data_IF_148286870218
#
_entry.id   IF_148286870218
#
_cell.length_a   1.000
_cell.length_b   1.000
_cell.length_c   1.000
_cell.angle_alpha   90.00
_cell.angle_beta   90.00
_cell.angle_gamma   90.00
#
_symmetry.space_group_name_H-M   'P 1'
#
loop_
_entity.id
_entity.type
_entity.pdbx_description
1 polymer ?
#
# COMPACT_ATOMS: atom_id res chain seq x y z
N UNK A 1 12.75 -12.82 -22.34
CA UNK A 1 12.61 -11.52 -20.65
C UNK A 1 13.01 -12.66 -19.68
N UNK A 2 14.13 -12.16 -19.35
CA UNK A 2 14.84 -12.88 -18.24
C UNK A 2 13.42 -13.11 -16.97
N UNK A 3 13.33 -14.36 -16.43
CA UNK A 3 12.59 -14.35 -15.75
C UNK A 3 13.08 -14.23 -14.21
N UNK A 4 12.58 -13.06 -13.97
CA UNK A 4 13.07 -12.65 -12.05
C UNK A 4 12.35 -13.79 -11.24
N UNK A 5 13.51 -13.72 -10.62
CA UNK A 5 13.02 -15.18 -9.71
C UNK A 5 12.74 -14.01 -8.48
N UNK A 6 11.49 -14.07 -8.06
CA UNK A 6 11.18 -13.12 -6.99
C UNK A 6 11.27 -13.49 -5.75
N UNK A 7 12.18 -14.33 -5.75
CA UNK A 7 12.44 -14.35 -4.37
C UNK A 7 14.09 -14.87 -4.03
N UNK A 8 14.63 -13.73 -5.01
CA UNK A 8 16.23 -14.16 -4.92
C UNK A 8 16.17 -12.88 -3.75
N UNK A 9 15.59 -11.88 -3.37
CA UNK A 9 16.07 -11.40 -2.46
C UNK A 9 15.99 -11.72 -0.63
N UNK A 10 14.44 -12.21 -1.08
CA UNK A 10 14.54 -13.01 0.56
C UNK A 10 15.44 -14.13 0.48
N UNK A 11 15.56 -14.93 -0.41
CA UNK A 11 16.79 -16.12 -0.86
C UNK A 11 18.02 -15.62 -0.26
N UNK A 12 18.51 -14.38 -0.04
CA UNK A 12 19.58 -13.57 0.19
C UNK A 12 19.20 -13.39 2.08
N UNK A 13 18.42 -12.70 2.14
CA UNK A 13 18.37 -12.67 3.72
C UNK A 13 18.08 -14.21 4.14
N UNK A 14 17.40 -15.48 3.97
CA UNK A 14 17.57 -16.28 4.49
C UNK A 14 19.03 -16.78 4.45
N UNK A 15 20.06 -16.27 3.48
CA UNK A 15 21.34 -16.90 3.66
C UNK A 15 22.15 -16.08 4.90
N UNK A 16 21.49 -14.93 4.86
CA UNK A 16 22.21 -14.34 6.30
C UNK A 16 21.77 -14.39 7.82
N UNK A 17 20.67 -15.65 8.12
CA UNK A 17 20.26 -16.15 8.99
C UNK A 17 18.70 -15.99 9.48
N UNK A 18 18.24 -14.76 9.07
CA UNK A 18 16.68 -14.60 9.35
C UNK A 18 15.95 -15.71 8.92
N UNK A 19 15.01 -16.17 9.64
CA UNK A 19 13.68 -17.27 9.61
C UNK A 19 12.74 -16.94 9.15
N UNK A 20 11.87 -15.75 9.18
CA UNK A 20 10.47 -15.14 9.31
C UNK A 20 10.85 -13.52 8.52
N UNK A 21 10.78 -13.50 7.26
CA UNK A 21 10.38 -12.19 6.35
C UNK A 21 9.52 -11.96 6.08
N UNK A 22 9.08 -10.67 6.06
CA UNK A 22 7.58 -9.74 6.04
C UNK A 22 8.22 -8.80 4.95
N UNK A 23 7.06 -8.98 3.67
CA UNK A 23 7.05 -7.68 3.21
C UNK A 23 6.37 -7.03 3.64
N UNK A 24 6.49 -5.12 3.17
CA UNK A 24 6.04 -3.93 3.57
C UNK A 24 5.56 -3.54 2.23
N UNK A 25 4.30 -2.94 1.93
CA UNK A 25 4.54 -2.19 0.88
C UNK A 25 2.53 -1.07 1.06
N UNK A 26 2.53 0.29 0.37
CA UNK A 26 1.49 0.94 0.56
C UNK A 26 0.88 1.23 -0.96
N UNK A 27 -0.15 1.29 -0.36
CA UNK A 27 -1.09 2.72 -1.24
C UNK A 27 -1.56 3.42 -1.04
N UNK A 28 -1.77 4.49 -1.59
CA UNK A 28 -2.97 5.99 -1.49
C UNK A 28 -1.67 6.50 -1.31
N UNK A 29 -0.40 6.97 -1.24
CA UNK A 29 0.47 8.19 -1.08
C UNK A 29 -0.19 9.84 -1.72
N UNK A 30 -0.40 9.46 -3.35
CA UNK A 30 -0.46 10.48 -4.46
C UNK A 30 -1.83 11.09 -4.11
N UNK A 31 -2.67 10.54 -3.80
CA UNK A 31 -4.50 11.10 -4.24
C UNK A 31 -4.59 12.38 -3.10
N UNK A 32 -5.47 12.95 -3.25
CA UNK A 32 -6.14 14.04 -2.86
C UNK A 32 -6.86 13.51 -2.00
N UNK A 33 -7.49 12.96 -1.58
CA UNK A 33 -8.89 12.15 -0.78
C UNK A 33 -8.82 10.65 -0.50
N UNK A 34 -8.75 10.46 0.88
CA UNK A 34 -9.43 9.29 1.39
C UNK A 34 -7.77 8.56 1.89
N UNK A 35 -7.87 7.55 2.62
CA UNK A 35 -6.48 7.32 3.70
C UNK A 35 -4.94 6.93 2.91
N UNK A 36 -4.07 6.94 3.38
CA UNK A 36 -2.85 5.78 2.72
C UNK A 36 -3.27 4.73 3.52
N UNK A 37 -3.05 2.85 2.71
CA UNK A 37 -3.27 2.39 3.44
C UNK A 37 -1.74 1.07 3.16
N UNK A 38 -1.27 0.86 3.68
CA UNK A 38 -0.15 -0.31 4.00
C UNK A 38 -0.47 -1.77 4.60
N UNK A 39 0.22 -2.61 3.55
CA UNK A 39 0.52 -4.00 3.77
C UNK A 39 1.21 -4.43 4.55
N UNK A 40 1.47 -5.53 5.37
CA UNK A 40 2.59 -6.79 5.73
C UNK A 40 2.32 -7.82 5.60
N UNK A 41 3.34 -8.78 4.85
CA UNK A 41 2.27 -10.31 4.73
C UNK A 41 3.71 -11.05 4.45
N UNK A 42 3.62 -12.26 5.06
CA UNK A 42 4.62 -13.10 6.01
C UNK A 42 4.31 -14.32 4.62
N UNK A 43 4.73 -14.75 3.51
CA UNK A 43 4.44 -15.86 3.04
C UNK A 43 5.03 -16.87 2.98
N UNK A 44 5.12 -18.08 3.16
CA UNK A 44 5.45 -19.61 2.76
C UNK A 44 6.84 -19.29 2.25
N UNK A 45 8.14 -19.76 2.81
CA UNK A 45 9.42 -19.55 1.73
C UNK A 45 9.29 -20.55 0.62
N UNK A 46 9.58 -19.81 -0.40
CA UNK A 46 9.18 -20.63 -1.80
C UNK A 46 8.07 -20.56 -2.38
N UNK A 47 6.94 -20.24 -1.89
CA UNK A 47 6.02 -20.41 -2.34
C UNK A 47 5.71 -19.44 -3.54
N UNK A 48 4.77 -20.16 -4.49
CA UNK A 48 4.62 -19.43 -6.00
C UNK A 48 3.31 -19.41 -6.35
N UNK A 49 3.11 -17.89 -6.06
CA UNK A 49 1.82 -17.62 -6.33
C UNK A 49 1.43 -17.28 -8.20
N UNK A 50 0.87 -17.86 -9.06
CA UNK A 50 0.68 -17.73 -10.45
C UNK A 50 -0.25 -16.07 -10.92
N UNK A 51 1.23 -15.53 -11.49
CA UNK A 51 0.51 -14.27 -11.75
C UNK A 51 0.88 -13.12 -10.62
N UNK A 52 1.27 -13.18 -9.56
CA UNK A 52 1.34 -12.40 -8.75
C UNK A 52 2.74 -11.76 -9.22
N UNK A 53 2.72 -10.54 -9.25
CA UNK A 53 3.76 -9.61 -9.62
C UNK A 53 3.25 -8.20 -8.83
N UNK A 54 4.23 -6.59 -9.36
CA UNK A 54 3.61 -5.37 -9.27
C UNK A 54 2.36 -5.37 -9.47
N UNK A 55 1.98 -4.99 -8.51
CA UNK A 55 0.47 -4.56 -8.12
C UNK A 55 -0.22 -3.79 -9.83
N UNK A 56 0.95 -2.46 -9.85
CA UNK A 56 0.13 -1.95 -10.93
C UNK A 56 0.64 -2.22 -12.69
N UNK A 57 1.23 -3.34 -12.44
CA UNK A 57 1.28 -4.20 -14.28
C UNK A 57 -0.04 -4.98 -13.91
N UNK A 58 -0.89 -5.20 -13.14
CA UNK A 58 -2.01 -5.85 -13.18
C UNK A 58 -2.96 -5.18 -13.06
N UNK A 59 -4.02 -5.87 -14.00
CA UNK A 59 -5.25 -5.31 -14.05
C UNK A 59 -6.23 -5.28 -12.85
N UNK A 60 -7.21 -4.38 -12.15
CA UNK A 60 -8.12 -4.62 -11.65
C UNK A 60 -8.80 -5.96 -11.05
N UNK A 61 -9.21 -6.65 -12.48
CA UNK A 61 -9.52 -8.11 -11.59
C UNK A 61 -8.80 -8.95 -11.60
N UNK A 62 -7.32 -8.96 -12.23
CA UNK A 62 -6.34 -9.80 -11.55
C UNK A 62 -5.98 -9.49 -10.33
N UNK A 63 -5.67 -8.26 -9.81
CA UNK A 63 -5.39 -8.42 -8.17
C UNK A 63 -6.63 -8.76 -7.62
N UNK A 64 -7.81 -8.37 -8.25
CA UNK A 64 -8.88 -8.86 -6.78
C UNK A 64 -8.96 -10.49 -7.45
N UNK A 65 -8.54 -11.40 -8.03
CA UNK A 65 -8.39 -12.66 -8.20
C UNK A 65 -7.37 -12.87 -7.49
N UNK A 66 -6.47 -12.60 -7.14
CA UNK A 66 -4.95 -12.51 -6.20
C UNK A 66 -5.12 -12.15 -4.89
N UNK A 67 -5.98 -11.53 -4.17
CA UNK A 67 -6.24 -10.72 -3.43
C UNK A 67 -6.54 -11.94 -2.28
N UNK A 68 -7.68 -12.57 -2.31
CA UNK A 68 -8.21 -14.09 -1.59
C UNK A 68 -7.11 -14.86 -1.51
N UNK A 69 -6.77 -15.07 -2.77
CA UNK A 69 -5.16 -16.45 -2.46
C UNK A 69 -4.32 -15.91 -1.75
N UNK A 70 -3.75 -14.60 -1.78
CA UNK A 70 -2.26 -14.39 -0.75
C UNK A 70 -3.09 -14.47 0.99
N UNK A 71 -4.44 -14.21 0.87
CA UNK A 71 -5.02 -13.76 2.47
C UNK A 71 -4.89 -15.93 2.90
N UNK A 72 -4.89 -16.11 1.91
CA UNK A 72 -5.37 -17.91 2.26
C UNK A 72 -4.01 -18.18 2.50
N UNK A 73 -3.17 -18.22 1.43
CA UNK A 73 -2.00 -18.85 1.09
C UNK A 73 -1.03 -18.17 2.51
N UNK A 74 -1.02 -16.91 2.98
CA UNK A 74 -0.25 -16.32 4.28
C UNK A 74 0.11 -17.06 5.17
N UNK A 75 1.29 -17.03 5.68
CA UNK A 75 1.46 -17.36 7.51
C UNK A 75 0.78 -16.23 8.38
N UNK A 76 0.82 -15.14 7.51
CA UNK A 76 0.08 -13.91 8.33
C UNK A 76 0.11 -13.10 7.38
N UNK A 77 -0.86 -12.08 7.81
CA UNK A 77 -0.93 -10.32 7.15
C UNK A 77 -1.43 -9.99 8.03
N UNK A 78 -1.01 -8.39 7.91
CA UNK A 78 -1.79 -7.21 8.35
C UNK A 78 -2.27 -6.31 7.36
N UNK A 79 -3.37 -5.03 7.50
CA UNK A 79 -3.40 -3.93 6.88
C UNK A 79 -3.77 -3.75 7.74
N UNK A 80 -3.11 -1.86 7.69
CA UNK A 80 -2.83 -1.02 8.24
C UNK A 80 -3.86 0.50 7.42
N UNK A 81 -3.98 1.69 7.89
CA UNK A 81 -4.76 3.26 7.67
C UNK A 81 -3.89 3.88 8.02
N UNK A 82 -3.96 4.69 8.07
CA UNK A 82 -3.37 6.18 7.87
C UNK A 82 -4.49 7.30 7.67
N UNK A 83 -5.43 7.84 8.10
CA UNK A 83 -6.33 9.00 7.77
C UNK A 83 -6.25 9.72 7.02
N UNK A 84 -6.80 10.77 6.31
CA UNK A 84 -6.56 12.31 5.60
C UNK A 84 -6.70 12.98 6.53
N UNK A 85 -6.64 13.10 7.75
CA UNK A 85 -6.80 13.84 9.12
C UNK A 85 -5.41 13.53 9.81
N UNK A 86 -4.78 12.25 9.75
CA UNK A 86 -3.63 11.80 10.11
C UNK A 86 -2.83 12.29 9.11
N UNK A 87 -3.05 12.45 7.77
CA UNK A 87 -2.09 12.92 6.60
C UNK A 87 -1.54 14.49 6.90
N UNK A 88 -3.05 14.87 7.04
CA UNK A 88 -2.29 16.63 7.32
C UNK A 88 -2.02 17.29 7.96
N UNK A 89 -2.18 16.73 9.67
CA UNK A 89 -1.13 16.27 10.55
C UNK A 89 -0.15 15.57 10.37
N UNK A 90 0.84 14.93 10.29
CA UNK A 90 2.18 14.39 10.22
C UNK A 90 2.66 14.46 8.91
N UNK A 91 2.05 14.70 7.76
CA UNK A 91 2.46 15.06 6.54
C UNK A 91 2.45 12.91 6.00
N UNK A 92 2.23 13.14 4.89
CA UNK A 92 2.18 12.02 3.81
C UNK A 92 3.68 10.82 4.33
N UNK A 93 4.51 11.37 4.72
CA UNK A 93 5.79 10.32 5.19
C UNK A 93 5.28 9.75 6.45
N UNK A 94 5.10 10.48 7.13
CA UNK A 94 4.77 9.83 8.89
C UNK A 94 3.75 9.19 8.66
N UNK A 95 2.44 9.43 7.84
CA UNK A 95 1.23 8.70 7.64
C UNK A 95 1.16 7.84 7.12
N UNK A 96 2.39 7.51 6.18
CA UNK A 96 2.82 6.18 5.47
C UNK A 96 2.85 5.02 6.61
N UNK A 97 4.51 5.75 7.22
CA UNK A 97 4.99 4.88 8.19
C UNK A 97 3.78 4.83 9.05
N UNK A 98 3.06 5.39 9.86
CA UNK A 98 2.01 4.63 10.90
C UNK A 98 1.54 3.98 10.45
N UNK A 99 0.82 3.85 9.16
CA UNK A 99 -0.13 2.71 8.28
C UNK A 99 1.15 1.45 7.93
N UNK A 100 2.19 1.81 8.05
CA UNK A 100 3.04 0.18 8.25
C UNK A 100 3.16 0.15 9.37
N UNK A 101 3.47 0.47 10.63
CA UNK A 101 3.45 0.28 11.72
C UNK A 101 2.34 -0.41 12.47
N UNK A 102 1.23 0.12 11.92
CA UNK A 102 -0.52 -0.64 12.04
C UNK A 102 -0.23 -1.89 11.44
N UNK A 103 0.03 -2.03 10.21
CA UNK A 103 0.13 -3.22 9.61
C UNK A 103 0.53 -4.50 10.25
N UNK A 104 1.97 -3.56 10.27
CA UNK A 104 3.09 -4.67 11.56
C UNK A 104 2.80 -5.18 12.36
N UNK A 105 1.92 -4.37 13.30
CA UNK A 105 1.23 -4.62 14.59
C UNK A 105 -0.10 -5.71 14.53
N UNK A 106 -0.55 -6.03 13.48
CA UNK A 106 -1.56 -7.12 13.59
C UNK A 106 -1.35 -8.25 12.97
N UNK A 107 0.65 -8.44 12.45
CA UNK A 107 1.00 -10.02 12.14
C UNK A 107 0.41 -10.69 13.13
N UNK A 108 -0.15 -12.03 12.77
CA UNK A 108 -0.12 -13.00 14.13
C UNK A 108 1.33 -13.98 14.48
N UNK A 109 2.25 -13.85 13.44
CA UNK A 109 3.36 -13.80 13.38
C UNK A 109 4.62 -13.13 13.56
N UNK A 110 5.72 -12.73 14.22
CA UNK A 110 6.33 -11.77 14.89
C UNK A 110 7.66 -12.14 13.41
N UNK A 111 7.82 -11.19 12.84
CA UNK A 111 8.57 -11.13 11.19
C UNK A 111 10.62 -10.71 11.96
N UNK A 112 11.62 -11.85 11.91
CA UNK A 112 12.56 -11.53 12.19
C UNK A 112 13.26 -10.28 11.72
N UNK A 113 12.45 -9.80 10.39
CA UNK A 113 13.03 -8.98 9.72
C UNK A 113 12.08 -8.41 8.30
N UNK A 114 12.32 -7.08 8.36
CA UNK A 114 10.90 -6.37 7.33
C UNK A 114 11.26 -5.93 5.89
N UNK A 115 11.05 -6.57 4.57
CA UNK A 115 11.74 -5.61 3.84
C UNK A 115 10.57 -4.94 3.33
N UNK A 116 10.85 -3.66 2.79
CA UNK A 116 10.04 -2.19 2.92
C UNK A 116 10.39 -1.77 1.42
N UNK A 117 8.97 -1.75 0.73
CA UNK A 117 8.96 -1.61 -0.62
C UNK A 117 9.46 0.01 -0.75
N UNK A 118 10.65 0.71 -1.61
CA UNK A 118 10.83 2.01 -1.84
C UNK A 118 12.41 2.35 -1.29
N UNK A 119 13.03 3.61 -1.06
CA UNK A 119 14.41 3.57 -0.41
C UNK A 119 14.52 4.65 0.55
N UNK A 120 13.59 4.43 1.65
CA UNK A 120 13.40 5.24 3.01
C UNK A 120 12.50 3.80 3.83
N UNK A 121 13.14 3.83 5.03
CA UNK A 121 12.13 3.52 5.93
C UNK A 121 12.52 4.37 7.21
N UNK A 122 11.72 3.96 8.38
CA UNK A 122 11.97 4.18 9.53
C UNK A 122 12.36 2.96 10.60
N UNK A 123 12.75 3.43 12.04
CA UNK A 123 13.34 1.95 12.92
C UNK A 123 11.79 1.92 13.46
N UNK A 124 10.69 0.63 13.11
CA UNK A 124 9.82 -0.07 13.49
C UNK A 124 9.67 -1.48 14.81
N UNK A 125 11.17 -0.98 15.22
CA UNK A 125 11.61 -2.12 16.36
C UNK A 125 12.17 -3.38 16.03
N UNK A 126 12.08 -4.03 14.93
CA UNK A 126 13.11 -5.01 14.00
C UNK A 126 13.63 -4.48 12.86
N UNK A 127 14.41 -5.37 13.09
CA UNK A 127 15.31 -5.28 11.26
C UNK A 127 14.50 -4.94 10.28
N UNK A 128 15.13 -3.72 9.11
CA UNK A 128 14.24 -3.22 8.42
C UNK A 128 15.21 -3.35 7.08
N UNK A 129 14.96 -3.19 6.07
CA UNK A 129 15.50 -3.63 4.59
C UNK A 129 14.93 -2.75 3.37
N UNK A 130 15.54 -1.88 2.89
CA UNK A 130 14.62 -1.04 1.96
C UNK A 130 15.09 -1.88 0.85
N UNK A 131 14.12 -2.27 0.00
CA UNK A 131 14.14 -2.62 -1.35
C UNK A 131 13.03 -1.51 -2.50
N UNK A 132 13.73 -1.12 -3.68
CA UNK A 132 13.59 -0.21 -4.75
C UNK A 132 13.02 -0.56 -5.57
N UNK A 133 11.81 -1.19 -5.84
CA UNK A 133 10.75 -1.64 -6.94
C UNK A 133 10.53 -3.05 -5.82
N UNK A 134 10.56 -2.79 -4.68
CA UNK A 134 10.48 -4.09 -4.06
C UNK A 134 9.28 -4.96 -4.73
N UNK A 135 8.35 -4.12 -5.23
CA UNK A 135 7.11 -4.94 -5.75
C UNK A 135 7.31 -5.72 -6.71
N UNK A 136 8.57 -5.64 -7.81
CA UNK A 136 8.43 -6.72 -8.75
C UNK A 136 9.62 -7.21 -8.28
N UNK A 137 10.14 -7.39 -7.70
CA UNK A 137 11.69 -8.03 -6.99
C UNK A 137 11.50 -8.94 -5.63
N UNK A 138 10.83 -8.82 -4.86
CA UNK A 138 10.26 -9.54 -3.81
C UNK A 138 8.78 -10.12 -4.01
N UNK A 139 8.57 -11.57 -3.53
CA UNK A 139 7.48 -11.92 -3.50
C UNK A 139 6.33 -11.58 -2.47
N UNK A 140 7.04 -11.39 -1.08
CA UNK A 140 6.67 -10.94 0.22
C UNK A 140 6.25 -9.50 -0.08
N UNK A 141 6.91 -8.42 -1.10
CA UNK A 141 6.10 -7.24 -1.34
C UNK A 141 5.87 -7.22 -2.04
N UNK A 142 5.38 -7.66 -2.91
CA UNK A 142 4.56 -8.26 -4.18
C UNK A 142 2.95 -8.38 -3.69
N UNK A 143 3.23 -9.05 -2.98
CA UNK A 143 1.49 -9.65 -2.03
C UNK A 143 1.31 -8.89 -1.38
N UNK A 144 1.94 -7.70 -0.46
CA UNK A 144 1.89 -6.44 0.46
C UNK A 144 1.26 -5.83 -0.87
N UNK A 145 1.50 -5.22 -1.65
CA UNK A 145 1.28 -4.31 -2.52
C UNK A 145 -0.05 -4.73 -3.16
N UNK A 146 -0.73 -6.18 -3.34
CA UNK A 146 -1.52 -6.31 -3.93
C UNK A 146 -3.05 -5.97 -2.47
N UNK A 147 -2.75 -6.30 -1.34
CA UNK A 147 -3.24 -6.78 -0.19
C UNK A 147 -3.32 -5.13 0.08
N UNK A 148 -2.25 -4.03 0.00
CA UNK A 148 -2.76 -2.16 0.25
C UNK A 148 -3.56 -1.88 -1.24
N UNK A 149 -2.90 -2.25 -2.23
CA UNK A 149 -4.12 -1.46 -3.25
C UNK A 149 -5.40 -2.21 -3.26
N UNK A 150 -5.83 -3.40 -3.02
CA UNK A 150 -7.20 -3.39 -3.50
C UNK A 150 -7.96 -3.11 -2.21
N UNK A 151 -7.45 -3.33 -0.52
CA UNK A 151 -8.00 -2.91 0.61
C UNK A 151 -7.93 -0.89 0.41
N UNK A 152 -7.45 -0.73 -0.56
CA UNK A 152 -7.64 1.18 -0.49
C UNK A 152 -8.48 1.33 -1.29
N UNK A 153 -8.91 0.60 -2.69
CA UNK A 153 -9.77 1.09 -3.79
C UNK A 153 -11.26 0.22 -3.17
N UNK A 154 -11.24 -0.51 -2.22
CA UNK A 154 -12.61 -0.63 -1.77
C UNK A 154 -12.95 0.56 -1.42
N UNK A 155 -12.08 0.27 -0.13
CA UNK A 155 -12.56 2.17 0.43
C UNK A 155 -13.00 3.45 -0.16
N UNK A 156 -12.27 3.23 -1.52
CA UNK A 156 -12.82 4.64 -2.34
C UNK A 156 -14.04 3.98 -2.68
N UNK A 157 -14.34 3.35 -2.89
CA UNK A 157 -15.93 2.33 -3.60
C UNK A 157 -16.69 2.57 -2.31
N UNK A 158 -16.72 2.42 -1.49
CA UNK A 158 -17.85 2.63 -0.62
C UNK A 158 -17.82 4.66 -0.16
N UNK A 159 -16.50 5.09 0.00
CA UNK A 159 -16.10 6.59 -0.07
C UNK A 159 -17.45 7.30 -1.63
N UNK A 160 -17.24 6.71 -2.77
CA UNK A 160 -17.64 7.07 -3.77
C UNK A 160 -19.32 7.14 -3.52
N UNK A 161 -19.52 6.12 -2.98
CA UNK A 161 -21.33 6.55 -2.70
C UNK A 161 -22.02 7.14 -1.41
N UNK A 162 -20.84 7.58 -0.55
CA UNK A 162 -21.10 8.69 0.03
C UNK A 162 -20.76 9.77 -0.21
N UNK A 163 -19.90 9.77 -1.46
CA UNK A 163 -19.47 11.46 -1.73
C UNK A 163 -19.41 11.21 -3.12
N UNK A 164 -20.87 10.96 -4.08
CA UNK A 164 -20.78 10.62 -5.76
C UNK A 164 -20.89 11.35 -6.47
N UNK A 165 -20.88 12.79 -6.14
CA UNK A 165 -19.96 14.03 -6.99
C UNK A 165 -18.96 14.16 -7.13
N UNK A 166 -17.90 13.61 -6.63
CA UNK A 166 -16.44 13.01 -7.05
C UNK A 166 -15.82 12.49 -7.89
N UNK A 167 -16.86 11.04 -7.65
CA UNK A 167 -16.12 10.04 -9.48
C UNK A 167 -14.83 9.59 -8.35
N UNK A 168 -15.22 8.88 -7.42
CA UNK A 168 -14.29 8.38 -6.23
C UNK A 168 -14.17 7.14 -7.34
N UNK A 169 -15.03 6.49 -7.47
CA UNK A 169 -15.30 5.12 -8.26
C UNK A 169 -14.21 4.85 -9.42
N UNK A 170 -14.14 5.82 -9.72
CA UNK A 170 -13.26 5.99 -11.48
C UNK A 170 -11.67 5.93 -10.98
N UNK A 171 -11.60 6.94 -10.36
CA UNK A 171 -10.12 7.64 -9.90
C UNK A 171 -9.44 7.29 -8.83
N UNK A 172 -10.46 6.89 -7.81
CA UNK A 172 -9.80 6.53 -6.12
C UNK A 172 -9.23 7.68 -5.69
N UNK A 173 -9.58 8.79 -6.07
CA UNK A 173 -8.84 9.62 -5.10
C UNK A 173 -8.30 10.89 -5.64
N UNK A 174 -7.42 10.23 -6.87
CA UNK A 174 -6.22 10.73 -7.63
C UNK A 174 -6.51 12.24 -8.26
N UNK A 175 -5.39 12.65 -8.57
CA UNK A 175 -5.76 14.07 -8.95
C UNK A 175 -5.95 14.54 -10.39
N UNK A 176 -7.02 14.02 -10.94
CA UNK A 176 -7.42 13.46 -12.60
C UNK A 176 -8.13 15.17 -13.08
N UNK A 177 -8.48 15.17 -13.91
CA UNK A 177 -8.70 16.59 -14.76
C UNK A 177 -10.67 16.80 -13.74
N UNK A 178 -11.08 15.51 -13.88
CA UNK A 178 -12.35 14.72 -13.46
C UNK A 178 -12.19 15.25 -12.33
N UNK A 179 -11.57 15.30 -11.05
CA UNK A 179 -11.43 15.63 -9.46
C UNK A 179 -11.24 16.99 -9.51
N UNK A 180 -9.84 17.30 -10.05
CA UNK A 180 -9.99 19.14 -10.10
C UNK A 180 -11.27 19.80 -10.59
N UNK A 181 -12.10 19.47 -11.55
CA UNK A 181 -13.54 19.78 -11.79
C UNK A 181 -14.55 19.89 -10.72
N UNK A 182 -14.66 18.41 -10.06
CA UNK A 182 -15.41 18.23 -8.67
C UNK A 182 -15.40 18.99 -8.21
N UNK A 183 -14.04 19.22 -7.71
CA UNK A 183 -13.26 20.25 -6.85
C UNK A 183 -13.49 21.74 -7.11
N UNK A 184 -13.78 22.57 -7.95
CA UNK A 184 -13.86 23.52 -8.86
C UNK A 184 -15.52 23.93 -8.07
N UNK A 185 -16.96 22.78 -8.42
CA UNK A 185 -17.95 23.02 -8.30
C UNK A 185 -18.43 22.52 -7.04
N UNK A 186 -17.98 21.63 -6.45
CA UNK A 186 -18.13 20.96 -4.87
C UNK A 186 -17.67 21.56 -3.71
N UNK A 187 -16.48 22.28 -4.17
CA UNK A 187 -15.33 22.08 -3.03
C UNK A 187 -14.71 21.08 -2.58
N UNK A 188 -14.14 21.15 -1.47
CA UNK A 188 -13.58 19.74 -0.78
C UNK A 188 -14.67 19.08 0.21
N UNK A 189 -14.78 18.07 0.07
CA UNK A 189 -15.75 17.37 1.49
C UNK A 189 -14.77 17.30 2.13
N UNK A 190 -14.69 16.42 3.48
CA UNK A 190 -13.89 15.56 4.75
C UNK A 190 -13.33 15.40 4.55
N UNK A 191 -12.90 14.25 3.72
CA UNK A 191 -11.97 13.52 3.24
C UNK A 191 -11.24 13.73 2.50
N UNK A 192 -11.00 15.04 2.10
CA UNK A 192 -10.06 15.83 1.16
C UNK A 192 -8.81 16.01 1.89
N UNK A 193 -7.96 15.82 1.69
CA UNK A 193 -6.33 16.48 2.06
C UNK A 193 -5.74 17.66 2.30
N UNK A 194 -6.64 18.69 3.26
CA UNK A 194 -6.32 20.10 2.91
C UNK A 194 -4.80 20.01 2.66
N UNK A 195 -3.77 20.01 3.52
CA UNK A 195 -2.28 20.30 2.84
C UNK A 195 -2.00 19.82 1.58
N UNK A 196 -2.65 18.62 0.61
CA UNK A 196 -2.48 18.68 -0.69
C UNK A 196 -3.17 19.71 -1.84
N UNK A 197 -4.41 20.19 -1.62
CA UNK A 197 -5.24 21.36 -2.65
C UNK A 197 -4.14 22.32 -2.12
N UNK A 198 -3.51 23.03 -1.05
CA UNK A 198 -2.92 23.98 -0.81
C UNK A 198 -2.98 24.83 -2.11
N UNK A 199 -1.78 24.16 -3.33
CA UNK A 199 -1.34 24.90 -4.45
C UNK A 199 -2.82 25.02 -5.06
N UNK A 200 -4.01 23.92 -4.99
CA UNK A 200 -5.11 24.24 -5.84
C UNK A 200 -6.01 25.75 -5.78
N UNK A 201 -6.14 25.88 -4.10
CA UNK A 201 -6.61 27.16 -3.30
C UNK A 201 -5.90 27.93 -3.51
N UNK A 202 -4.51 28.41 -4.09
CA UNK A 202 -4.03 29.53 -3.84
C UNK A 202 -3.19 29.74 -2.65
N UNK A 203 -3.01 28.47 -1.40
CA UNK A 203 -2.35 29.29 -0.58
C UNK A 203 -0.86 28.99 -0.79
N UNK A 204 -0.41 29.38 0.03
CA UNK A 204 1.43 29.48 0.85
C UNK A 204 1.39 27.83 1.73
#
# INVERSE_FOLDING_TARGET
MSNVNMWEIENGVYGEGFEIICGVDEAGRGPLAGPVCAAAVILPKGLEIPGLTDSKKLTDKKRRELFPVIKDQAIAYGIGLASHNEIDEINILHATYLAMERALAQLTVKPDIALIDGNRAKDFGLPVRTVVRGDSLSMNIAAASILAKVTRDDLMLELAEKYPQYGFEVHKGYGTKAHYEALRVHGASEIHRKTFLKKFYGEK
#
